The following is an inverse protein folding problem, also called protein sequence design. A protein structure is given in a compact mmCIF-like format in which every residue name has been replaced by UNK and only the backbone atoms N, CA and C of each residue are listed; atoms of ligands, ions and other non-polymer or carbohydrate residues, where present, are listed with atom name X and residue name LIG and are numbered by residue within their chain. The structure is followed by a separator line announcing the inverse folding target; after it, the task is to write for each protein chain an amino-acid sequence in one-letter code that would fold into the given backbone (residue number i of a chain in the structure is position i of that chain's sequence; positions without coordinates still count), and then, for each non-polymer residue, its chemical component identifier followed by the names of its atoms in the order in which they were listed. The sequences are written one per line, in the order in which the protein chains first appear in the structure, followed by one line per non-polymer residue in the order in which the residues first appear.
data_IF_672716649664
#
_entry.id   IF_672716649664
#
_cell.length_a   1.000
_cell.length_b   1.000
_cell.length_c   1.000
_cell.angle_alpha   90.00
_cell.angle_beta   90.00
_cell.angle_gamma   90.00
#
_symmetry.space_group_name_H-M   'P 1'
#
loop_
_entity.id
_entity.type
_entity.pdbx_description
1 polymer ?
#
# COMPACT_ATOMS: atom_id res chain seq x y z
N UNK A 1 15.83 26.83 48.48
CA UNK A 1 16.60 25.84 47.89
C UNK A 1 15.71 24.86 46.69
N UNK A 2 15.34 25.71 46.11
CA UNK A 2 16.33 25.93 44.77
C UNK A 2 16.32 24.48 44.02
N UNK A 3 15.83 24.16 42.87
CA UNK A 3 15.94 23.34 41.55
C UNK A 3 14.92 22.25 40.93
N UNK A 4 13.79 23.01 41.42
CA UNK A 4 12.57 21.98 40.75
C UNK A 4 12.30 22.78 38.98
N UNK A 5 12.99 23.14 38.69
CA UNK A 5 13.32 23.89 37.51
C UNK A 5 14.08 23.07 36.21
N UNK A 6 14.65 21.80 36.22
CA UNK A 6 15.20 21.23 35.23
C UNK A 6 14.45 21.15 33.83
N UNK A 7 13.73 21.95 33.49
CA UNK A 7 13.25 21.82 32.02
C UNK A 7 13.90 21.29 31.19
N UNK A 8 13.58 19.87 30.65
CA UNK A 8 14.74 19.10 29.56
C UNK A 8 14.92 20.31 28.86
N UNK A 9 15.83 20.95 28.47
CA UNK A 9 16.17 21.89 27.44
C UNK A 9 16.52 21.28 25.93
N UNK A 10 16.24 20.30 25.80
CA UNK A 10 17.36 19.23 24.84
C UNK A 10 15.55 18.73 23.73
N UNK A 11 14.51 19.13 24.22
CA UNK A 11 13.59 18.64 23.32
C UNK A 11 13.29 19.94 22.40
N UNK A 12 14.09 19.30 21.28
CA UNK A 12 14.28 20.72 20.03
C UNK A 12 12.61 20.03 19.33
N UNK A 13 11.34 21.50 20.24
CA UNK A 13 10.60 21.63 19.98
C UNK A 13 10.24 21.98 17.84
N UNK A 14 10.74 20.99 17.29
CA UNK A 14 10.43 21.07 15.65
C UNK A 14 9.46 22.23 16.12
N UNK A 15 9.91 23.24 15.75
CA UNK A 15 8.48 24.51 14.98
C UNK A 15 7.95 24.04 13.95
N UNK A 16 6.25 23.97 14.00
CA UNK A 16 5.34 23.36 12.68
C UNK A 16 5.97 23.29 11.44
N UNK A 17 6.47 24.69 11.40
CA UNK A 17 7.02 25.06 10.03
C UNK A 17 8.38 25.03 9.46
N UNK A 18 9.20 23.90 10.38
CA UNK A 18 10.49 22.86 10.26
C UNK A 18 10.14 21.41 9.79
N UNK A 19 8.79 21.10 10.27
CA UNK A 19 8.84 19.29 10.36
C UNK A 19 8.16 19.93 8.46
N UNK A 20 6.61 21.02 8.51
CA UNK A 20 6.03 21.58 6.69
C UNK A 20 7.17 21.18 6.02
N UNK A 21 8.88 22.04 6.08
CA UNK A 21 9.88 22.18 5.24
C UNK A 21 10.56 20.97 5.13
N UNK A 22 10.68 19.66 6.05
CA UNK A 22 11.04 18.53 5.63
C UNK A 22 10.35 17.76 5.15
N UNK A 23 8.83 17.63 5.04
CA UNK A 23 7.83 17.18 4.18
C UNK A 23 7.50 18.17 2.87
N UNK A 24 7.81 19.47 2.69
CA UNK A 24 7.46 19.81 1.61
C UNK A 24 7.99 19.48 0.11
N UNK A 25 9.68 18.85 0.36
CA UNK A 25 10.03 18.41 -0.45
C UNK A 25 9.02 17.21 -1.34
N UNK A 26 8.47 16.17 -0.69
CA UNK A 26 7.75 15.31 -1.04
C UNK A 26 6.55 15.70 -1.66
N UNK A 27 6.25 16.50 -1.04
CA UNK A 27 4.81 17.32 -1.83
C UNK A 27 4.96 17.66 -2.83
N UNK A 28 6.37 18.68 -3.30
CA UNK A 28 6.36 19.44 -4.35
C UNK A 28 6.59 18.19 -5.69
N UNK A 29 7.17 16.95 -4.86
CA UNK A 29 7.27 15.85 -5.80
C UNK A 29 6.21 15.27 -6.39
N UNK A 30 5.00 14.88 -5.65
CA UNK A 30 3.87 14.66 -5.83
C UNK A 30 3.15 15.86 -6.78
N UNK A 31 2.52 16.85 -6.08
CA UNK A 31 2.41 17.93 -7.12
C UNK A 31 3.33 18.14 -8.87
N UNK A 32 4.79 17.93 -8.42
CA UNK A 32 5.52 17.86 -10.02
C UNK A 32 4.73 16.82 -11.20
N UNK A 33 4.60 15.48 -10.15
CA UNK A 33 3.87 14.17 -11.40
C UNK A 33 2.39 14.71 -11.65
N UNK A 34 1.84 15.56 -10.62
CA UNK A 34 0.59 15.66 -11.21
C UNK A 34 0.57 16.67 -12.47
N UNK A 35 1.26 17.77 -12.08
CA UNK A 35 1.62 19.01 -12.91
C UNK A 35 1.95 18.27 -14.48
N UNK A 36 2.98 17.24 -14.86
CA UNK A 36 3.21 16.74 -15.52
C UNK A 36 1.98 15.79 -16.22
N UNK A 37 1.58 14.98 -15.67
CA UNK A 37 0.39 14.43 -16.12
C UNK A 37 -0.90 14.18 -16.50
N UNK A 38 -1.49 15.57 -15.66
CA UNK A 38 -2.40 16.21 -15.89
C UNK A 38 -2.02 16.95 -17.44
N UNK A 39 -1.75 18.35 -17.46
CA UNK A 39 -1.19 18.86 -18.84
C UNK A 39 -1.16 17.46 -20.36
N UNK A 40 -0.22 16.20 -19.77
CA UNK A 40 -0.07 15.05 -20.91
C UNK A 40 -1.35 14.50 -21.36
N UNK A 41 -2.54 14.58 -20.30
CA UNK A 41 -3.63 13.83 -20.65
C UNK A 41 -4.64 14.70 -21.12
N UNK A 42 -4.42 16.13 -20.82
CA UNK A 42 -5.47 17.43 -21.20
C UNK A 42 -5.04 17.09 -22.86
N UNK A 43 -3.99 17.15 -23.03
CA UNK A 43 -3.20 18.08 -24.25
C UNK A 43 -3.60 16.87 -25.15
N UNK A 44 -3.37 15.46 -24.71
CA UNK A 44 -3.69 14.54 -25.56
C UNK A 44 -5.20 14.14 -25.67
N UNK A 45 -6.15 14.59 -25.13
CA UNK A 45 -7.54 15.13 -24.90
C UNK A 45 -7.80 16.01 -25.62
N UNK A 46 -6.90 17.17 -25.82
CA UNK A 46 -7.54 18.40 -26.87
C UNK A 46 -7.16 17.95 -28.36
N UNK A 47 -6.26 17.45 -28.80
CA UNK A 47 -5.04 16.95 -30.16
C UNK A 47 -6.08 15.95 -30.76
N UNK A 48 -6.58 14.69 -29.69
CA UNK A 48 -7.12 13.29 -30.24
C UNK A 48 -8.25 13.95 -31.49
N UNK A 49 -7.93 13.11 -32.25
CA UNK A 49 -9.18 13.37 -33.71
C UNK A 49 -10.88 12.69 -33.44
N UNK A 50 -11.11 13.17 -32.51
CA UNK A 50 -12.70 12.75 -32.42
C UNK A 50 -13.97 13.64 -32.83
N UNK A 51 -13.30 12.82 -34.64
CA UNK A 51 -14.54 13.03 -35.07
C UNK A 51 -15.53 12.00 -35.63
N UNK A 52 -16.91 13.04 -35.25
CA UNK A 52 -18.20 11.52 -35.19
C UNK A 52 -18.05 11.12 -34.41
N UNK A 53 -18.74 10.77 -33.43
CA UNK A 53 -19.09 9.33 -32.06
C UNK A 53 -19.70 9.06 -32.92
N UNK A 54 -18.78 7.28 -33.33
CA UNK A 54 -19.19 5.82 -33.70
C UNK A 54 -19.65 5.38 -32.35
N UNK A 55 -20.71 4.71 -32.83
CA UNK A 55 -21.18 3.87 -31.85
C UNK A 55 -20.43 2.77 -31.62
N UNK A 56 -19.91 2.26 -32.66
CA UNK A 56 -18.89 0.91 -32.70
C UNK A 56 -17.90 1.19 -31.95
N UNK A 57 -16.70 2.46 -31.89
CA UNK A 57 -15.96 2.78 -30.97
C UNK A 57 -16.06 2.48 -29.47
N UNK A 58 -17.44 2.42 -29.16
CA UNK A 58 -17.61 2.39 -27.64
C UNK A 58 -18.44 1.05 -27.65
N UNK A 59 -18.35 0.10 -28.24
CA UNK A 59 -19.07 -1.21 -27.75
C UNK A 59 -17.45 -2.30 -27.53
N UNK A 60 -17.71 -3.34 -26.48
CA UNK A 60 -16.41 -4.22 -26.01
C UNK A 60 -15.80 -4.91 -27.12
N UNK A 61 -14.90 -5.15 -27.34
CA UNK A 61 -13.96 -5.67 -28.41
C UNK A 61 -14.62 -7.35 -28.31
N UNK A 62 -14.96 -7.93 -29.28
CA UNK A 62 -15.18 -9.70 -29.57
C UNK A 62 -15.11 -10.08 -30.66
N UNK A 63 -13.67 -9.66 -30.70
CA UNK A 63 -13.42 -10.53 -32.25
C UNK A 63 -14.19 -9.85 -33.54
N UNK A 64 -14.01 -8.70 -33.77
CA UNK A 64 -15.37 -8.27 -34.61
C UNK A 64 -16.64 -8.34 -34.56
N UNK A 65 -17.21 -9.04 -33.84
CA UNK A 65 -18.62 -10.11 -33.45
C UNK A 65 -19.09 -8.71 -32.84
N UNK A 66 -20.71 -8.63 -32.79
CA UNK A 66 -20.94 -7.51 -32.05
C UNK A 66 -21.68 -8.35 -31.09
N UNK A 67 -21.21 -7.66 -29.78
CA UNK A 67 -21.29 -8.14 -28.49
C UNK A 67 -22.52 -8.64 -27.86
N UNK A 68 -23.00 -9.41 -27.71
CA UNK A 68 -24.14 -10.35 -27.06
C UNK A 68 -24.15 -10.81 -25.90
N UNK A 69 -24.70 -10.69 -25.43
CA UNK A 69 -25.11 -11.16 -23.63
C UNK A 69 -24.56 -10.25 -22.57
N UNK A 70 -24.56 -10.92 -21.51
CA UNK A 70 -24.12 -10.06 -20.55
C UNK A 70 -22.66 -11.27 -20.01
N UNK A 71 -21.52 -10.22 -19.96
CA UNK A 71 -20.35 -11.06 -19.78
C UNK A 71 -20.43 -12.25 -18.56
N UNK A 72 -20.88 -13.37 -18.38
CA UNK A 72 -20.69 -13.84 -17.89
C UNK A 72 -18.92 -14.18 -16.79
N UNK A 73 -18.89 -13.30 -15.83
CA UNK A 73 -17.65 -13.43 -15.08
C UNK A 73 -17.70 -14.50 -14.85
N UNK A 74 -16.87 -15.53 -14.48
CA UNK A 74 -16.56 -16.68 -13.60
C UNK A 74 -15.66 -15.81 -12.44
N UNK A 75 -15.80 -15.24 -10.79
CA UNK A 75 -15.13 -14.75 -9.73
C UNK A 75 -14.41 -16.07 -9.41
N UNK A 76 -13.39 -16.39 -9.67
CA UNK A 76 -12.66 -16.97 -9.35
C UNK A 76 -12.11 -16.96 -7.93
N UNK A 77 -12.31 -17.34 -7.09
CA UNK A 77 -12.24 -17.53 -5.61
C UNK A 77 -10.48 -17.95 -5.50
N UNK A 78 -9.99 -18.36 -6.02
CA UNK A 78 -8.65 -19.15 -6.05
C UNK A 78 -7.78 -17.59 -5.44
N UNK A 79 -7.88 -16.28 -6.01
CA UNK A 79 -6.95 -15.38 -5.99
C UNK A 79 -7.53 -14.69 -4.21
N UNK A 80 -8.17 -15.17 -3.59
CA UNK A 80 -8.96 -14.29 -2.28
C UNK A 80 -7.69 -14.63 -1.20
N UNK A 81 -7.30 -16.32 -1.14
CA UNK A 81 -6.39 -16.29 -0.50
C UNK A 81 -5.30 -15.61 -0.14
N UNK A 82 -4.50 -15.39 -1.35
CA UNK A 82 -3.69 -14.63 -1.12
C UNK A 82 -3.74 -13.21 -0.92
N UNK A 83 -5.04 -12.69 -1.16
CA UNK A 83 -5.46 -11.09 -0.62
C UNK A 83 -4.96 -11.20 0.85
N UNK A 84 -5.63 -12.02 1.62
CA UNK A 84 -6.04 -12.25 2.66
C UNK A 84 -4.38 -12.47 3.25
N UNK A 85 -3.18 -13.58 2.90
CA UNK A 85 -2.10 -13.63 3.31
C UNK A 85 -1.19 -12.35 3.12
N UNK A 86 -1.61 -11.86 1.97
CA UNK A 86 -0.58 -10.22 1.86
C UNK A 86 -1.25 -9.31 3.05
N UNK A 87 -2.71 -8.60 3.28
CA UNK A 87 -2.87 -8.12 4.65
C UNK A 87 -2.67 -8.56 6.23
N UNK A 88 -2.40 -10.35 5.87
CA UNK A 88 -1.93 -10.42 7.12
C UNK A 88 -0.16 -10.17 7.39
N UNK A 89 0.58 -10.34 6.16
CA UNK A 89 1.49 -10.19 5.96
C UNK A 89 2.37 -8.57 6.03
N UNK A 90 1.54 -8.25 5.34
CA UNK A 90 1.65 -6.41 5.54
C UNK A 90 1.20 -5.92 7.05
N UNK A 91 0.38 -6.39 8.27
CA UNK A 91 0.92 -6.23 9.18
C UNK A 91 1.76 -6.56 10.33
N UNK A 92 2.09 -8.26 9.95
CA UNK A 92 3.90 -8.31 10.09
C UNK A 92 4.83 -7.92 9.89
N UNK A 93 4.51 -7.18 8.64
CA UNK A 93 5.72 -6.40 8.62
C UNK A 93 5.44 -4.98 9.35
N UNK A 94 4.98 -3.98 9.44
CA UNK A 94 4.64 -2.84 10.66
C UNK A 94 5.69 -3.25 11.86
N UNK A 95 4.90 -4.53 12.38
CA UNK A 95 5.56 -4.95 13.57
C UNK A 95 7.35 -5.05 13.34
N UNK A 96 7.24 -5.63 11.85
CA UNK A 96 8.83 -6.30 11.75
C UNK A 96 9.78 -4.84 11.92
N UNK A 97 9.32 -3.91 11.21
CA UNK A 97 9.77 -2.61 11.23
C UNK A 97 9.89 -1.62 12.84
N UNK A 98 8.60 -1.78 13.32
CA UNK A 98 8.70 -0.77 14.96
C UNK A 98 9.78 -1.53 15.98
N UNK A 99 10.13 -3.34 15.64
CA UNK A 99 10.84 -3.80 16.29
C UNK A 99 12.42 -3.49 16.00
N UNK A 100 12.72 -3.63 14.61
CA UNK A 100 14.14 -3.33 13.97
C UNK A 100 14.50 -1.70 14.07
N UNK A 101 13.29 -0.75 13.95
CA UNK A 101 13.73 0.41 14.31
C UNK A 101 14.32 0.97 16.26
N UNK A 102 14.10 -0.42 16.79
CA UNK A 102 14.63 0.05 18.37
C UNK A 102 15.44 -1.14 19.05
N UNK A 103 15.91 -2.02 17.72
CA UNK A 103 16.22 -3.63 18.36
C UNK A 103 17.36 -3.36 18.28
N UNK A 104 18.59 -1.79 18.37
CA UNK A 104 19.94 -1.41 19.02
C UNK A 104 19.63 -0.98 20.71
N UNK A 105 18.83 -0.68 20.86
CA UNK A 105 18.30 0.33 22.12
C UNK A 105 17.23 -0.97 22.88
N UNK A 106 16.70 -1.65 22.53
CA UNK A 106 16.01 -2.69 23.47
C UNK A 106 16.71 -3.61 24.08
N UNK A 107 16.68 -3.57 25.42
CA UNK A 107 16.79 -5.11 26.28
C UNK A 107 17.00 -6.37 25.25
N UNK A 108 17.82 -7.33 25.57
CA UNK A 108 17.73 -8.90 24.72
C UNK A 108 16.30 -9.45 26.02
N UNK A 109 16.15 -9.61 26.65
CA UNK A 109 15.02 -10.28 27.03
C UNK A 109 13.60 -9.43 26.19
N UNK A 110 13.60 -8.25 26.14
CA UNK A 110 12.33 -7.87 25.38
C UNK A 110 12.31 -8.46 23.80
N UNK A 111 13.62 -9.05 23.59
CA UNK A 111 13.41 -10.04 22.26
C UNK A 111 12.51 -10.79 21.76
N UNK A 112 12.87 -11.61 22.80
CA UNK A 112 12.36 -12.85 22.73
C UNK A 112 11.02 -13.34 22.75
N UNK A 113 9.86 -12.07 22.99
CA UNK A 113 8.59 -12.23 22.70
C UNK A 113 8.11 -11.96 22.11
N UNK A 114 8.91 -10.86 21.19
CA UNK A 114 8.52 -10.22 19.96
C UNK A 114 9.03 -11.04 18.47
N UNK A 115 10.12 -11.98 18.74
CA UNK A 115 10.35 -13.54 17.65
C UNK A 115 9.40 -14.43 18.28
N UNK A 116 9.22 -14.46 19.34
CA UNK A 116 7.87 -15.86 19.22
C UNK A 116 6.40 -15.49 18.95
N UNK A 117 5.94 -14.02 18.93
CA UNK A 117 4.83 -13.50 18.09
C UNK A 117 4.97 -13.36 16.49
N UNK A 118 6.45 -13.06 16.15
CA UNK A 118 6.18 -13.48 14.40
C UNK A 118 6.34 -14.56 14.00
N UNK A 119 7.27 -15.51 15.34
CA UNK A 119 6.87 -17.20 14.42
C UNK A 119 6.00 -17.64 14.74
N UNK A 120 4.66 -17.34 15.51
CA UNK A 120 3.30 -17.83 15.62
C UNK A 120 2.75 -17.25 14.36
N UNK A 121 2.93 -15.52 13.90
CA UNK A 121 2.10 -15.74 12.77
C UNK A 121 2.68 -16.16 11.15
N UNK A 122 4.42 -16.26 11.28
CA UNK A 122 5.03 -16.60 10.34
C UNK A 122 4.28 -18.75 10.16
N UNK A 123 4.17 -19.18 11.43
CA UNK A 123 3.53 -20.15 11.04
C UNK A 123 1.89 -20.32 10.78
N UNK A 124 1.31 -19.17 11.06
CA UNK A 124 0.09 -19.62 10.62
C UNK A 124 -0.37 -19.03 9.20
N UNK A 125 0.98 -18.22 8.92
CA UNK A 125 0.73 -17.92 7.27
C UNK A 125 1.76 -18.70 6.47
N UNK A 126 2.15 -19.35 6.69
CA UNK A 126 2.78 -21.01 6.32
C UNK A 126 1.58 -21.69 6.07
N UNK A 127 0.64 -22.20 7.36
CA UNK A 127 -0.22 -22.76 7.31
C UNK A 127 -1.32 -22.01 6.06
N UNK A 128 -1.62 -21.57 6.14
CA UNK A 128 -2.73 -20.56 4.92
C UNK A 128 -2.05 -21.05 3.47
N UNK A 129 -0.80 -20.76 3.66
CA UNK A 129 -0.32 -20.78 1.90
C UNK A 129 -0.36 -22.71 1.81
N UNK A 130 -0.16 -23.29 2.59
CA UNK A 130 -0.60 -24.40 2.28
C UNK A 130 -2.24 -25.22 2.36
N UNK A 131 -2.72 -24.58 2.66
CA UNK A 131 -4.21 -24.91 2.69
C UNK A 131 -4.36 -24.08 1.11
N UNK A 132 -3.69 -22.65 0.93
CA UNK A 132 -4.64 -22.44 -0.45
C UNK A 132 -3.93 -23.43 -1.88
N UNK A 133 -2.85 -24.64 -1.39
CA UNK A 133 -2.22 -25.24 -2.67
C UNK A 133 -3.82 -26.18 -2.85
N UNK A 134 -4.33 -26.76 -1.35
CA UNK A 134 -5.62 -27.25 -2.14
C UNK A 134 -6.62 -27.04 -2.83
N UNK A 135 -6.67 -27.35 -4.13
CA UNK A 135 -8.04 -26.91 -4.96
C UNK A 135 -9.27 -27.37 -5.07
N UNK A 136 -9.25 -28.67 -3.76
CA UNK A 136 -10.23 -29.35 -4.00
C UNK A 136 -11.35 -29.06 -3.21
N UNK A 137 -11.56 -28.14 -2.53
CA UNK A 137 -12.19 -27.51 -1.27
C UNK A 137 -12.83 -26.10 -1.80
N UNK A 138 -12.32 -25.55 -2.88
CA UNK A 138 -13.22 -24.31 -3.73
C UNK A 138 -13.72 -25.01 -4.51
#
# INVERSE_FOLDING_TARGET
MHNFLYLRKDVKATLVGEVFGSYSLVLAMFGFAIVVMAPALIISRMISPRTRSNPVKFLPMECGQVPSGAGRTHFMMQYYSFILMFVVFDVMAIFLYAWGSTILNLEKTATLPIMAFLGIMFAAMAYALYQSKRRDIW
#
